data_IF_456232178703
#
_entry.id   IF_456232178703
#
_cell.length_a   1.000
_cell.length_b   1.000
_cell.length_c   1.000
_cell.angle_alpha   90.00
_cell.angle_beta   90.00
_cell.angle_gamma   90.00
#
_symmetry.space_group_name_H-M   'P 1'
#
loop_
_entity.id
_entity.type
_entity.pdbx_description
1 polymer ?
#
# COMPACT_ATOMS: atom_id res chain seq x y z
N UNK A 1 7.07 -12.02 -4.65
CA UNK A 1 5.61 -11.84 -3.95
C UNK A 1 5.81 -10.25 -4.07
N UNK A 2 6.57 -9.23 -3.65
CA UNK A 2 6.27 -7.94 -4.13
C UNK A 2 6.25 -7.63 -5.19
N UNK A 3 7.11 -8.48 -6.57
CA UNK A 3 6.32 -8.19 -7.79
C UNK A 3 4.82 -8.58 -8.27
N UNK A 4 4.27 -9.22 -7.57
CA UNK A 4 3.23 -10.20 -7.85
C UNK A 4 2.19 -8.70 -7.38
N UNK A 5 2.47 -8.58 -6.10
CA UNK A 5 1.45 -7.19 -5.23
C UNK A 5 1.89 -6.28 -6.16
N UNK A 6 2.78 -5.78 -7.08
CA UNK A 6 3.06 -4.46 -7.75
C UNK A 6 2.22 -4.74 -9.41
N UNK A 7 2.47 -5.87 -9.87
CA UNK A 7 1.64 -6.33 -11.27
C UNK A 7 0.08 -6.29 -10.33
N UNK A 8 -0.34 -7.25 -9.80
CA UNK A 8 -1.83 -6.52 -9.36
C UNK A 8 -2.21 -5.52 -9.18
N UNK A 9 -1.50 -4.69 -8.50
CA UNK A 9 -2.16 -2.89 -8.10
C UNK A 9 -2.15 -2.38 -9.93
N UNK A 10 -0.80 -2.46 -10.44
CA UNK A 10 -0.88 -2.05 -12.14
C UNK A 10 -1.96 -2.14 -13.02
N UNK A 11 -2.60 -3.88 -12.63
CA UNK A 11 -3.53 -4.62 -13.13
C UNK A 11 -5.03 -3.85 -12.57
N UNK A 12 -4.73 -3.78 -11.41
CA UNK A 12 -6.34 -3.69 -11.14
C UNK A 12 -6.49 -2.29 -10.61
N UNK A 13 -5.62 -1.29 -10.27
CA UNK A 13 -5.59 0.12 -10.45
C UNK A 13 -4.97 0.88 -10.92
N UNK A 14 -4.10 0.94 -11.72
CA UNK A 14 -3.80 1.64 -12.96
C UNK A 14 -4.36 1.82 -14.70
N UNK A 15 -4.52 0.23 -14.86
CA UNK A 15 -5.07 -0.18 -16.03
C UNK A 15 -6.40 -0.21 -16.25
N UNK A 16 -6.83 -0.58 -15.12
CA UNK A 16 -8.84 -0.66 -15.30
C UNK A 16 -9.30 0.20 -14.84
N UNK A 17 -10.43 0.51 -15.74
CA UNK A 17 -11.02 1.84 -16.00
C UNK A 17 -12.33 1.69 -14.86
N UNK A 18 -12.49 3.43 -14.51
CA UNK A 18 -13.61 3.16 -13.47
C UNK A 18 -13.33 4.33 -12.36
N UNK A 19 -14.27 3.71 -11.85
CA UNK A 19 -14.10 4.87 -10.09
C UNK A 19 -12.60 4.28 -9.28
N UNK A 20 -11.63 5.56 -8.76
CA UNK A 20 -10.72 5.10 -8.31
C UNK A 20 -11.26 4.01 -6.86
N UNK A 21 -12.06 4.78 -6.23
CA UNK A 21 -12.04 4.08 -4.67
C UNK A 21 -12.34 2.41 -5.15
N UNK A 22 -13.34 1.98 -6.42
CA UNK A 22 -13.52 1.27 -6.43
C UNK A 22 -12.91 0.26 -6.97
N UNK A 23 -11.72 0.65 -7.69
CA UNK A 23 -10.62 -0.01 -8.01
C UNK A 23 -9.65 -0.14 -6.54
N UNK A 24 -9.53 0.88 -6.27
CA UNK A 24 -8.61 0.27 -4.57
C UNK A 24 -9.20 -0.50 -3.34
N UNK A 25 -10.67 -0.27 -3.61
CA UNK A 25 -11.25 -1.54 -2.27
C UNK A 25 -11.05 -2.35 -3.44
N UNK A 26 -11.23 -3.27 -4.95
CA UNK A 26 -10.77 -4.33 -5.24
C UNK A 26 -9.28 -4.67 -5.07
N UNK A 27 -8.86 -4.19 -5.70
CA UNK A 27 -6.96 -3.97 -4.58
C UNK A 27 -6.95 -4.83 -3.39
N UNK A 28 -7.63 -3.76 -2.57
CA UNK A 28 -7.16 -4.21 -0.99
C UNK A 28 -7.89 -5.72 -0.68
N UNK A 29 -9.43 -5.96 -1.52
CA UNK A 29 -9.89 -7.37 -1.44
C UNK A 29 -8.87 -8.40 -1.69
N UNK A 30 -8.60 -8.30 -2.95
CA UNK A 30 -7.51 -9.11 -3.66
C UNK A 30 -6.30 -9.29 -2.82
N UNK A 31 -5.78 -8.38 -1.91
CA UNK A 31 -4.67 -7.91 -1.10
C UNK A 31 -5.09 -9.07 -0.11
N UNK A 32 -5.69 -9.07 0.79
CA UNK A 32 -5.83 -9.48 1.66
C UNK A 32 -6.82 -10.97 1.84
N UNK A 33 -7.13 -11.22 0.46
CA UNK A 33 -6.95 -13.13 0.33
C UNK A 33 -5.87 -13.55 -0.14
N UNK A 34 -4.88 -12.98 -0.33
CA UNK A 34 -3.63 -13.58 -1.13
C UNK A 34 -2.81 -13.15 0.06
N UNK A 35 -2.28 -12.31 1.17
CA UNK A 35 -1.36 -12.03 1.69
C UNK A 35 -2.04 -12.45 3.41
N UNK A 36 -1.44 -13.99 3.54
CA UNK A 36 -1.80 -13.98 5.40
C UNK A 36 -1.20 -13.17 6.38
N UNK A 37 -1.87 -13.19 7.35
CA UNK A 37 -1.25 -12.63 8.64
C UNK A 37 -1.14 -11.03 8.26
N UNK A 38 -1.69 -10.43 7.26
CA UNK A 38 -1.35 -8.83 6.87
C UNK A 38 -3.00 -8.54 6.56
N UNK A 39 -3.13 -6.99 6.81
CA UNK A 39 -4.49 -6.80 6.23
C UNK A 39 -4.01 -5.83 5.99
N UNK A 40 -4.63 -4.81 4.83
CA UNK A 40 -4.50 -3.75 4.32
C UNK A 40 -5.43 -2.94 4.67
N UNK A 41 -4.97 -1.67 4.38
CA UNK A 41 -5.58 -0.44 4.97
C UNK A 41 -5.00 1.04 3.95
N UNK A 42 -6.04 1.45 4.00
CA UNK A 42 -5.95 2.91 3.16
C UNK A 42 -6.49 3.92 3.64
N UNK A 43 -5.35 4.97 3.60
CA UNK A 43 -6.33 6.51 4.01
C UNK A 43 -5.57 7.04 3.38
N UNK A 44 -6.23 8.19 3.15
CA UNK A 44 -6.11 9.64 2.15
C UNK A 44 -5.42 10.65 3.29
N UNK A 45 -4.68 11.39 2.76
CA UNK A 45 -3.67 12.71 3.41
C UNK A 45 -4.06 13.31 1.99
N UNK A 46 -4.39 14.97 2.53
CA UNK A 46 -5.11 15.99 1.65
C UNK A 46 -4.22 17.07 2.09
N UNK A 47 -3.48 17.69 0.87
CA UNK A 47 -2.22 18.74 0.81
C UNK A 47 -2.21 19.87 0.06
N UNK A 48 -1.60 20.94 0.56
CA UNK A 48 -2.05 22.01 -0.63
C UNK A 48 -1.41 21.30 -2.12
N UNK A 49 -1.89 21.38 -3.18
CA UNK A 49 -1.30 20.82 -4.99
C UNK A 49 -1.66 19.49 -4.96
N UNK A 50 -1.36 18.58 -3.97
CA UNK A 50 -1.46 17.44 -4.33
C UNK A 50 -2.10 16.15 -2.69
N UNK A 51 -2.81 14.98 -2.84
CA UNK A 51 -3.26 14.17 -2.22
C UNK A 51 -2.55 13.05 -2.21
N UNK A 52 -2.20 12.04 -1.07
CA UNK A 52 -1.66 11.17 -0.80
C UNK A 52 -2.76 9.89 -0.46
N UNK A 53 -2.75 8.66 -1.28
CA UNK A 53 -3.51 7.34 -0.54
C UNK A 53 -2.46 6.77 -0.33
N UNK A 54 -2.25 6.70 1.02
CA UNK A 54 -1.37 5.44 1.83
C UNK A 54 -1.69 4.42 1.89
N UNK A 55 -0.71 3.17 1.26
CA UNK A 55 -1.35 1.78 1.27
C UNK A 55 -0.34 1.82 2.68
N UNK A 56 -1.18 1.28 4.65
CA UNK A 56 -0.70 0.65 5.48
C UNK A 56 -1.20 -1.25 5.39
N UNK A 57 -0.01 -1.39 6.37
CA UNK A 57 0.15 -3.40 6.13
C UNK A 57 -0.03 -2.97 8.30
N UNK A 58 -1.36 -3.63 8.18
CA UNK A 58 -1.66 -4.09 9.77
C UNK A 58 -1.44 -5.58 10.03
N UNK A 59 -0.44 -5.89 10.78
CA UNK A 59 -0.36 -7.47 11.62
C UNK A 59 -1.38 -8.05 12.35
N UNK A 60 -1.60 -9.05 11.40
CA UNK A 60 -2.83 -9.88 12.41
C UNK A 60 -2.75 -10.14 13.54
N UNK A 61 -1.33 -11.09 13.85
CA UNK A 61 -0.82 -11.49 14.95
C UNK A 61 -1.06 -10.08 16.14
N UNK A 62 -0.33 -9.25 15.89
CA UNK A 62 0.62 -8.43 16.96
C UNK A 62 -0.71 -7.10 17.17
N UNK A 63 -1.52 -6.89 16.23
CA UNK A 63 -2.72 -6.11 16.27
C UNK A 63 -2.18 -4.83 16.95
N UNK A 64 -0.73 -4.07 16.81
CA UNK A 64 -0.09 -2.55 17.11
C UNK A 64 0.85 -2.18 16.30
N UNK A 65 0.75 -2.07 15.33
CA UNK A 65 1.12 -1.69 14.53
C UNK A 65 0.92 -2.09 12.83
N UNK A 66 0.98 -0.70 12.35
CA UNK A 66 0.48 -0.40 11.26
C UNK A 66 2.03 0.00 9.98
N UNK A 67 2.19 -0.40 9.18
CA UNK A 67 3.57 -0.01 8.34
C UNK A 67 2.93 0.46 6.96
N UNK A 68 3.70 1.48 6.21
CA UNK A 68 3.40 2.16 5.03
C UNK A 68 4.15 1.06 3.94
N UNK A 69 3.36 0.47 2.96
CA UNK A 69 3.81 -0.10 1.84
C UNK A 69 4.25 0.62 0.75
N UNK A 70 3.60 1.22 0.40
CA UNK A 70 3.49 2.50 -0.60
C UNK A 70 2.54 3.96 -0.13
N UNK A 71 2.77 4.64 -1.10
CA UNK A 71 1.96 5.78 -1.67
C UNK A 71 1.62 6.04 -2.89
N UNK A 72 0.31 6.39 -3.14
CA UNK A 72 -0.08 6.95 -4.78
C UNK A 72 -0.09 8.51 -4.25
N UNK A 73 0.81 9.48 -5.07
CA UNK A 73 0.18 10.73 -5.26
C UNK A 73 -0.70 11.10 -6.61
N UNK A 74 -1.33 11.63 -6.16
CA UNK A 74 -2.36 12.70 -7.06
C UNK A 74 -2.37 13.96 -7.11
N UNK A 75 -2.72 14.88 -8.40
CA UNK A 75 -3.02 16.28 -8.14
C UNK A 75 -4.30 16.75 -7.34
N UNK A 76 -4.62 18.12 -6.88
CA UNK A 76 -5.72 18.33 -6.11
C UNK A 76 -5.89 20.26 -6.15
N UNK A 77 -7.16 19.95 -6.42
CA UNK A 77 -7.40 21.58 -6.51
C UNK A 77 -8.80 21.79 -5.01
N UNK A 78 -8.55 22.64 -5.01
CA UNK A 78 -9.61 23.53 -4.15
C UNK A 78 -10.68 24.46 -4.52
N UNK A 79 -12.04 24.07 -4.82
CA UNK A 79 -12.79 25.10 -5.50
C UNK A 79 -13.22 25.92 -4.58
N UNK A 80 -13.73 26.88 -5.28
CA UNK A 80 -14.17 28.18 -4.49
C UNK A 80 -15.21 28.55 -2.93
N UNK A 81 -15.52 27.09 -3.21
CA UNK A 81 -16.36 26.81 -1.56
C UNK A 81 -14.90 26.44 -0.40
N UNK A 82 -13.82 25.94 -0.80
CA UNK A 82 -13.17 25.27 -0.20
C UNK A 82 -13.32 23.53 -0.18
N UNK A 83 -13.73 23.17 -0.82
CA UNK A 83 -13.49 21.69 -0.65
C UNK A 83 -13.09 20.95 -1.78
N UNK A 84 -12.21 20.11 -1.66
CA UNK A 84 -10.97 18.95 -1.98
C UNK A 84 -11.31 18.27 -3.25
N UNK A 85 -10.97 18.27 -4.29
CA UNK A 85 -11.25 17.62 -5.53
C UNK A 85 -9.77 16.82 -6.00
N UNK A 86 -9.85 15.47 -5.90
CA UNK A 86 -8.56 14.69 -6.47
C UNK A 86 -8.73 14.85 -7.91
N UNK A 87 -7.27 14.84 -8.05
CA UNK A 87 -7.21 15.57 -9.45
C UNK A 87 -6.26 13.70 -10.20
N UNK A 88 -5.47 13.94 -11.29
CA UNK A 88 -4.92 13.25 -12.03
C UNK A 88 -3.74 12.35 -11.70
N UNK A 89 -3.50 11.07 -11.38
CA UNK A 89 -2.35 10.38 -10.87
C UNK A 89 -1.07 11.34 -11.50
N UNK A 90 -0.05 10.78 -10.61
CA UNK A 90 1.54 11.48 -10.54
C UNK A 90 2.26 9.87 -10.94
N UNK A 91 2.30 9.58 -9.58
CA UNK A 91 2.91 7.95 -9.47
C UNK A 91 2.81 7.43 -8.17
N UNK A 92 3.01 6.16 -8.20
CA UNK A 92 3.42 5.79 -6.90
C UNK A 92 4.87 5.09 -5.98
N UNK A 93 5.02 5.78 -5.34
CA UNK A 93 6.05 5.58 -4.47
C UNK A 93 6.32 4.16 -3.61
N UNK A 94 6.45 2.98 -4.42
CA UNK A 94 6.24 1.94 -3.44
C UNK A 94 7.85 2.20 -2.26
N UNK A 95 7.49 2.53 -0.99
CA UNK A 95 8.30 2.94 0.01
C UNK A 95 9.74 1.40 -0.18
N UNK A 96 10.78 2.00 -0.87
CA UNK A 96 11.71 0.86 -0.59
C UNK A 96 12.82 0.99 0.54
N UNK A 97 12.68 -0.16 1.31
CA UNK A 97 13.30 -0.72 2.39
C UNK A 97 14.62 -0.10 2.19
N UNK A 98 14.62 0.79 2.85
CA UNK A 98 15.96 1.81 3.35
C UNK A 98 16.72 0.76 4.39
N UNK A 99 17.52 -0.09 3.58
CA UNK A 99 18.67 -0.82 4.38
C UNK A 99 19.81 0.33 4.89
N UNK A 100 19.04 1.19 5.79
CA UNK A 100 19.79 1.87 6.86
C UNK A 100 19.04 2.34 8.17
N UNK A 101 20.08 1.77 9.03
CA UNK A 101 19.84 1.38 10.47
C UNK A 101 20.03 2.83 11.15
N UNK A 102 18.55 3.30 11.56
CA UNK A 102 18.55 3.58 12.93
C UNK A 102 17.08 4.29 12.88
N UNK A 103 15.98 3.70 13.39
CA UNK A 103 15.05 3.89 14.63
C UNK A 103 14.06 2.47 14.68
N UNK A 104 14.04 2.64 15.88
CA UNK A 104 14.08 0.94 16.56
C UNK A 104 12.54 0.26 16.69
N UNK A 105 11.29 1.02 15.81
CA UNK A 105 10.28 1.02 15.58
C UNK A 105 10.02 0.26 13.68
N UNK A 106 10.63 0.93 13.19
CA UNK A 106 10.38 0.46 11.35
C UNK A 106 11.26 -0.49 11.14
N UNK A 107 12.43 -1.19 12.11
CA UNK A 107 13.33 -2.30 11.48
C UNK A 107 12.58 -3.36 12.04
N UNK A 108 11.60 -3.66 13.18
CA UNK A 108 10.55 -4.92 13.80
C UNK A 108 10.10 -5.19 12.50
N UNK A 109 9.06 -4.60 11.86
CA UNK A 109 7.79 -5.32 11.00
C UNK A 109 8.40 -5.96 9.39
N UNK A 110 9.39 -4.89 8.69
CA UNK A 110 10.14 -5.85 7.87
C UNK A 110 11.11 -7.01 8.40
N UNK A 111 11.51 -6.95 9.58
CA UNK A 111 12.62 -7.87 10.35
C UNK A 111 11.22 -9.36 10.52
N UNK A 112 10.19 -8.98 10.83
CA UNK A 112 8.96 -10.06 11.03
C UNK A 112 8.47 -10.42 9.91
N UNK A 113 8.54 -9.82 8.81
CA UNK A 113 8.39 -9.90 7.26
C UNK A 113 8.74 -11.02 6.72
N UNK A 114 10.43 -10.72 7.07
CA UNK A 114 11.62 -11.70 6.35
C UNK A 114 11.73 -12.86 6.99
N UNK A 115 11.55 -12.84 8.69
CA UNK A 115 11.85 -13.87 9.29
C UNK A 115 10.76 -15.01 9.09
N UNK A 116 9.61 -14.16 8.87
CA UNK A 116 8.60 -15.28 8.77
C UNK A 116 8.73 -16.25 7.70
N UNK A 117 9.01 -15.37 6.57
CA UNK A 117 9.28 -16.07 5.04
C UNK A 117 10.65 -16.87 5.45
N UNK A 118 11.61 -16.45 5.95
CA UNK A 118 12.58 -17.45 5.85
C UNK A 118 12.24 -19.12 7.04
N UNK A 119 11.66 -18.57 7.59
CA UNK A 119 11.03 -20.17 8.20
C UNK A 119 10.11 -20.80 7.95
N UNK A 120 9.27 -20.13 6.84
CA UNK A 120 8.26 -20.71 6.27
C UNK A 120 8.27 -21.40 5.01
N UNK A 121 9.24 -20.83 4.09
CA UNK A 121 9.47 -20.90 3.05
C UNK A 121 8.78 -20.38 2.03
N UNK A 122 8.75 -19.42 0.70
CA UNK A 122 8.29 -18.92 -0.04
C UNK A 122 7.13 -19.96 -0.59
N UNK A 123 5.81 -19.53 -0.96
CA UNK A 123 4.42 -19.91 -1.50
C UNK A 123 4.84 -20.72 -2.71
N UNK A 124 4.69 -22.42 -2.66
CA UNK A 124 5.09 -22.74 -3.97
C UNK A 124 4.30 -22.24 -5.07
N UNK A 125 4.73 -21.62 -6.58
CA UNK A 125 3.86 -21.60 -7.39
C UNK A 125 3.52 -23.06 -8.13
N UNK A 126 2.21 -23.29 -7.90
CA UNK A 126 1.77 -24.65 -8.86
C UNK A 126 1.74 -23.94 -9.89
N UNK A 127 2.34 -24.38 -11.10
CA UNK A 127 2.39 -23.61 -12.60
C UNK A 127 0.79 -24.26 -12.79
#
# INVERSE_FOLDING_TARGET
MIDAIKQAFETMVLAESGPLYDRLTAFRSWFNAHVANYELYLEDEWYDGYTVIEYLLRSLDTLSSSVALAGDRYSNQRDAKGVWHLGTYRDTVWLSVATDTTTDTDTHVWAVIQAFFEENGPPNPKI
#
